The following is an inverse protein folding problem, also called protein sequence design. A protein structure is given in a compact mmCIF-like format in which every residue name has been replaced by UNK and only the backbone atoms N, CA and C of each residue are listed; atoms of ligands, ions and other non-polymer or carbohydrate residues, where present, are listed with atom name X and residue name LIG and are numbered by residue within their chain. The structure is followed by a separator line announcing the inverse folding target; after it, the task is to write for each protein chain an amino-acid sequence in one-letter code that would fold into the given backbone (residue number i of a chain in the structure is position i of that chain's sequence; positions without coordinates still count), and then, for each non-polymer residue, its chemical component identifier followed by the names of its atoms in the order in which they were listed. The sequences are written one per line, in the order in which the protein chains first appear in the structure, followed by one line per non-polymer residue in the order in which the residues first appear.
data_IF_710861069375
#
_entry.id   IF_710861069375
#
_cell.length_a   1.000
_cell.length_b   1.000
_cell.length_c   1.000
_cell.angle_alpha   90.00
_cell.angle_beta   90.00
_cell.angle_gamma   90.00
#
_symmetry.space_group_name_H-M   'P 1'
#
loop_
_entity.id
_entity.type
_entity.pdbx_description
1 polymer ?
#
# COMPACT_ATOMS: atom_id res chain seq x y z
N UNK A 1 -14.90 -31.74 -2.69
CA UNK A 1 -13.47 -31.39 -2.37
C UNK A 1 -13.12 -30.04 -2.63
N UNK A 2 -14.10 -29.13 -3.58
CA UNK A 2 -14.17 -27.79 -3.78
C UNK A 2 -14.75 -27.17 -2.29
N UNK A 3 -15.69 -27.27 -1.81
CA UNK A 3 -16.01 -26.66 -0.32
C UNK A 3 -15.22 -26.68 1.15
N UNK A 4 -14.27 -28.09 1.14
CA UNK A 4 -13.44 -27.89 2.18
C UNK A 4 -12.14 -26.95 1.64
N UNK A 5 -11.53 -27.02 0.76
CA UNK A 5 -11.06 -25.70 0.54
C UNK A 5 -11.40 -24.42 0.33
N UNK A 6 -12.29 -24.15 0.09
CA UNK A 6 -13.18 -22.58 0.44
C UNK A 6 -12.93 -22.14 2.44
N UNK A 7 -13.42 -23.42 2.73
CA UNK A 7 -13.43 -23.28 3.85
C UNK A 7 -12.13 -23.10 4.68
N UNK A 8 -11.37 -23.68 4.22
CA UNK A 8 -9.94 -23.39 4.84
C UNK A 8 -9.09 -22.32 4.50
N UNK A 9 -9.35 -21.55 3.21
CA UNK A 9 -9.25 -20.15 2.90
C UNK A 9 -10.13 -19.24 3.74
N UNK A 10 -11.27 -19.58 4.13
CA UNK A 10 -12.19 -18.41 5.15
C UNK A 10 -10.85 -18.54 6.65
N UNK A 11 -11.42 -19.77 7.46
CA UNK A 11 -10.71 -19.87 8.26
C UNK A 11 -9.09 -19.30 8.45
N UNK A 12 -8.28 -19.45 7.04
CA UNK A 12 -6.84 -18.95 7.41
C UNK A 12 -7.05 -17.64 7.10
N UNK A 13 -8.21 -16.48 6.34
CA UNK A 13 -8.31 -15.24 6.67
C UNK A 13 -8.71 -14.96 7.59
N UNK A 14 -9.75 -15.47 8.39
CA UNK A 14 -10.04 -15.12 10.14
C UNK A 14 -8.89 -14.57 10.69
N UNK A 15 -8.21 -16.07 11.44
CA UNK A 15 -7.03 -16.22 11.84
C UNK A 15 -6.05 -15.10 11.31
N UNK A 16 -5.97 -14.44 10.37
CA UNK A 16 -5.15 -13.38 9.72
C UNK A 16 -5.62 -12.38 9.56
N UNK A 17 -7.32 -11.59 10.12
CA UNK A 17 -7.67 -10.54 10.61
C UNK A 17 -7.07 -10.31 11.85
N UNK A 18 -7.72 -11.28 12.98
CA UNK A 18 -7.58 -11.83 14.19
C UNK A 18 -5.76 -11.36 14.89
N UNK A 19 -5.13 -11.91 14.14
CA UNK A 19 -4.07 -11.54 14.32
C UNK A 19 -3.35 -10.51 13.88
N UNK A 20 -4.06 -9.71 12.87
CA UNK A 20 -3.94 -8.28 13.00
C UNK A 20 -4.23 -7.56 13.69
N UNK A 21 -5.70 -7.81 14.50
CA UNK A 21 -6.71 -6.87 15.40
C UNK A 21 -5.56 -7.18 16.80
N UNK A 22 -4.25 -8.26 17.00
CA UNK A 22 -4.67 -8.55 18.23
C UNK A 22 -2.62 -7.73 18.47
N UNK A 23 -1.93 -7.36 16.57
CA UNK A 23 -1.13 -6.70 16.42
C UNK A 23 -1.40 -5.32 16.66
N UNK A 24 -2.09 -4.98 16.09
CA UNK A 24 -2.95 -3.50 16.28
C UNK A 24 -3.30 -2.81 17.37
N UNK A 25 -3.77 -3.93 18.66
CA UNK A 25 -4.29 -3.47 19.77
C UNK A 25 -2.64 -3.59 20.30
N UNK A 26 -1.67 -4.42 20.53
CA UNK A 26 -0.69 -4.18 21.18
C UNK A 26 0.46 -2.97 20.66
N UNK A 27 0.13 -2.48 19.46
CA UNK A 27 0.76 -1.22 18.68
C UNK A 27 0.19 0.29 19.46
N UNK A 28 -0.87 -0.08 19.95
CA UNK A 28 -1.50 0.60 20.78
C UNK A 28 -1.20 1.04 22.07
N UNK A 29 -1.09 0.04 22.64
CA UNK A 29 -0.30 -0.17 24.33
C UNK A 29 0.87 -0.08 24.12
N UNK A 30 1.91 -0.46 23.00
CA UNK A 30 3.20 0.02 23.63
C UNK A 30 3.31 1.82 23.72
N UNK A 31 3.70 2.38 24.54
CA UNK A 31 3.70 4.17 23.45
C UNK A 31 4.73 4.51 23.17
N UNK A 32 3.93 5.08 22.41
CA UNK A 32 4.26 6.15 20.69
C UNK A 32 5.54 6.76 21.25
N UNK A 33 6.26 7.24 22.58
CA UNK A 33 6.83 7.83 22.87
C UNK A 33 8.35 7.18 22.83
N UNK A 34 8.18 6.18 22.69
CA UNK A 34 9.63 4.87 22.89
C UNK A 34 9.85 4.31 21.60
N UNK A 35 9.26 4.92 20.54
CA UNK A 35 10.02 4.33 18.94
C UNK A 35 11.41 4.62 18.33
N UNK A 36 11.61 5.54 19.11
CA UNK A 36 12.18 6.17 18.81
C UNK A 36 14.07 6.15 19.43
N UNK A 37 13.87 5.46 20.06
CA UNK A 37 14.98 5.48 21.86
C UNK A 37 15.42 4.04 21.53
N UNK A 38 14.68 2.84 21.48
CA UNK A 38 14.95 1.58 21.79
C UNK A 38 15.28 1.08 20.93
N UNK A 39 16.59 0.53 20.27
CA UNK A 39 17.15 -0.03 19.21
C UNK A 39 18.29 -0.98 19.31
N UNK A 40 18.14 -2.00 18.77
CA UNK A 40 18.75 -3.55 18.87
C UNK A 40 20.05 -3.76 18.04
N UNK A 41 21.14 -2.63 17.85
CA UNK A 41 22.19 -2.93 16.65
C UNK A 41 22.97 -4.51 16.57
N UNK A 42 22.66 -5.20 15.32
CA UNK A 42 23.15 -6.25 15.26
C UNK A 42 24.62 -6.13 14.33
N UNK A 43 25.96 -6.65 14.86
CA UNK A 43 27.11 -6.48 14.15
C UNK A 43 27.40 -4.99 13.50
N UNK A 44 27.11 -4.06 13.69
CA UNK A 44 26.70 -2.41 13.27
C UNK A 44 26.38 -2.38 11.73
N UNK A 45 26.04 -3.44 11.14
CA UNK A 45 25.25 -3.21 9.79
C UNK A 45 23.72 -3.12 10.07
N UNK A 46 23.14 -4.71 10.89
CA UNK A 46 21.60 -4.18 11.03
C UNK A 46 21.18 -3.54 12.42
N UNK A 47 20.23 -2.86 12.34
CA UNK A 47 19.94 -1.97 13.78
C UNK A 47 18.09 -2.23 13.42
N UNK A 48 17.62 -3.72 14.78
CA UNK A 48 15.89 -3.37 14.94
C UNK A 48 15.20 -2.20 15.39
N UNK A 49 14.58 -1.33 15.09
CA UNK A 49 13.93 -0.50 15.36
C UNK A 49 12.47 -0.90 15.00
N UNK A 50 11.64 0.25 15.66
CA UNK A 50 10.27 -0.21 15.87
C UNK A 50 9.56 -0.58 14.38
N UNK A 51 10.02 0.41 13.67
CA UNK A 51 9.79 0.61 12.32
C UNK A 51 10.26 -0.86 11.60
N UNK A 52 11.26 -1.17 11.70
CA UNK A 52 11.75 -2.34 10.84
C UNK A 52 10.93 -3.47 11.43
N UNK A 53 11.00 -3.43 13.11
CA UNK A 53 9.82 -4.94 13.15
C UNK A 53 8.83 -4.84 12.84
N UNK A 54 7.89 -4.01 12.72
CA UNK A 54 6.74 -4.05 12.46
C UNK A 54 6.46 -4.51 10.83
N UNK A 55 7.47 -3.85 9.57
CA UNK A 55 7.32 -3.89 8.67
C UNK A 55 7.93 -5.15 7.96
N UNK A 56 8.91 -6.12 9.04
CA UNK A 56 9.28 -7.70 9.02
C UNK A 56 7.92 -8.32 9.68
N UNK A 57 7.41 -8.05 10.27
CA UNK A 57 5.71 -8.57 10.37
C UNK A 57 4.76 -8.70 9.20
N UNK A 58 5.17 -7.54 8.56
CA UNK A 58 4.28 -7.42 7.09
C UNK A 58 4.53 -8.57 6.62
N UNK A 59 5.80 -8.48 5.89
CA UNK A 59 6.47 -9.46 5.39
C UNK A 59 6.09 -11.18 5.77
N UNK A 60 6.13 -11.33 7.14
CA UNK A 60 6.15 -12.92 7.09
C UNK A 60 4.68 -12.46 6.79
N UNK A 61 3.41 -12.01 7.16
CA UNK A 61 1.95 -12.22 6.75
C UNK A 61 1.90 -11.94 5.25
N UNK A 62 2.88 -11.33 4.51
CA UNK A 62 2.58 -11.92 3.20
C UNK A 62 3.17 -13.27 2.19
N UNK A 63 4.39 -13.44 3.46
CA UNK A 63 5.22 -15.12 2.93
C UNK A 63 4.13 -15.72 3.46
N UNK A 64 3.46 -15.85 4.49
CA UNK A 64 2.50 -17.03 4.44
C UNK A 64 1.27 -16.81 3.81
N UNK A 65 0.77 -15.96 3.17
CA UNK A 65 0.02 -15.75 1.59
C UNK A 65 0.80 -16.73 0.88
N UNK A 66 1.90 -16.51 0.59
CA UNK A 66 3.10 -17.15 -0.73
C UNK A 66 2.72 -18.74 -0.54
N UNK A 67 2.69 -18.79 0.98
CA UNK A 67 3.36 -20.18 1.04
C UNK A 67 1.47 -20.99 0.78
N UNK A 68 0.84 -20.17 1.71
CA UNK A 68 -0.53 -20.93 0.89
C UNK A 68 -1.35 -21.16 -0.57
N UNK A 69 -0.63 -20.43 -1.55
CA UNK A 69 -0.60 -20.55 -2.80
C UNK A 69 0.30 -21.50 -3.22
N UNK A 70 1.30 -22.17 -2.49
CA UNK A 70 1.92 -23.73 -3.45
C UNK A 70 1.59 -24.45 -3.48
N UNK A 71 0.78 -24.66 -3.53
CA UNK A 71 0.06 -25.53 -4.80
C UNK A 71 -0.13 -25.21 -6.57
N UNK A 72 -0.08 -23.65 -6.71
CA UNK A 72 -0.25 -23.48 -8.25
C UNK A 72 1.37 -22.59 -8.99
N UNK A 73 2.18 -22.95 -8.06
CA UNK A 73 2.81 -22.22 -8.47
C UNK A 73 3.91 -22.78 -8.05
N UNK A 74 5.32 -22.72 -9.93
CA UNK A 74 6.27 -23.57 -9.81
C UNK A 74 7.55 -23.26 -8.55
N UNK A 75 7.99 -24.38 -8.60
CA UNK A 75 9.08 -24.60 -7.31
C UNK A 75 10.13 -22.91 -7.54
N UNK A 76 10.51 -22.88 -8.61
CA UNK A 76 11.43 -21.61 -8.76
C UNK A 76 10.76 -20.53 -8.62
N UNK A 77 9.79 -20.29 -8.79
CA UNK A 77 8.53 -18.61 -8.57
C UNK A 77 8.33 -18.29 -7.26
N UNK A 78 8.21 -19.82 -6.52
CA UNK A 78 8.49 -19.75 -5.01
C UNK A 78 9.50 -19.25 -4.19
N UNK A 79 10.81 -19.88 -4.63
CA UNK A 79 11.88 -19.53 -4.37
C UNK A 79 12.44 -18.46 -4.53
N UNK A 80 11.80 -17.70 -5.67
CA UNK A 80 12.27 -16.24 -5.80
C UNK A 80 10.98 -15.36 -5.23
N UNK A 81 9.99 -15.80 -4.80
CA UNK A 81 9.16 -15.16 -4.08
C UNK A 81 9.71 -14.65 -2.48
N UNK A 82 10.25 -15.72 -1.98
CA UNK A 82 10.20 -16.09 -0.76
C UNK A 82 11.93 -15.41 -0.20
N UNK A 83 12.79 -15.25 -1.44
CA UNK A 83 13.73 -14.65 -1.64
C UNK A 83 13.22 -13.25 -1.40
N UNK A 84 13.01 -12.74 -2.34
CA UNK A 84 12.50 -11.50 -2.52
C UNK A 84 11.96 -11.18 -1.14
N UNK A 85 11.20 -11.54 0.13
CA UNK A 85 11.12 -11.61 1.26
C UNK A 85 12.04 -11.72 1.86
N UNK A 86 12.92 -12.44 1.77
CA UNK A 86 14.07 -12.26 2.39
C UNK A 86 14.72 -10.93 2.31
N UNK A 87 15.13 -10.66 0.97
CA UNK A 87 15.77 -9.52 0.93
C UNK A 87 15.00 -8.38 1.22
N UNK A 88 13.96 -8.03 1.20
CA UNK A 88 13.15 -7.06 2.25
C UNK A 88 13.01 -7.03 3.41
N UNK A 89 12.92 -7.75 4.30
CA UNK A 89 13.19 -8.17 5.27
C UNK A 89 14.91 -7.30 5.67
N UNK A 90 15.66 -8.10 5.15
CA UNK A 90 17.12 -7.03 5.08
C UNK A 90 17.30 -5.66 4.88
N UNK A 91 16.39 -4.95 3.99
CA UNK A 91 16.28 -4.11 3.82
C UNK A 91 16.00 -2.91 4.74
N UNK A 92 14.81 -3.59 5.73
CA UNK A 92 14.20 -3.22 6.89
C UNK A 92 15.44 -2.56 8.16
N UNK A 93 16.21 -3.85 8.26
CA UNK A 93 17.17 -3.61 8.94
C UNK A 93 18.68 -3.08 8.65
N UNK A 94 18.92 -2.44 7.53
CA UNK A 94 19.99 -1.62 7.10
C UNK A 94 20.17 -0.35 7.32
N UNK A 95 21.20 0.14 8.29
CA UNK A 95 21.69 0.96 8.75
C UNK A 95 22.49 1.26 7.90
N UNK A 96 23.46 0.78 7.06
CA UNK A 96 24.51 0.98 5.72
C UNK A 96 23.96 1.22 4.93
N UNK A 97 24.13 2.60 4.32
CA UNK A 97 23.30 3.12 3.11
C UNK A 97 23.57 2.99 1.98
N UNK A 98 24.90 1.99 1.54
CA UNK A 98 24.96 1.58 0.54
C UNK A 98 24.32 0.22 0.38
N UNK A 99 24.52 -0.85 2.04
CA UNK A 99 23.63 -2.11 1.61
C UNK A 99 22.06 -1.71 1.51
N UNK A 100 21.64 -0.87 2.06
CA UNK A 100 20.42 -0.60 2.03
C UNK A 100 20.16 -0.24 0.44
N UNK A 101 20.71 0.56 -0.69
CA UNK A 101 20.24 0.35 -1.81
C UNK A 101 20.58 -0.60 -2.48
N UNK A 102 21.33 -1.36 -2.27
CA UNK A 102 21.96 -2.77 -3.32
C UNK A 102 20.56 -4.03 -2.59
N UNK A 103 20.02 -3.89 -1.47
CA UNK A 103 18.88 -5.13 -0.65
C UNK A 103 17.80 -4.32 -1.21
N UNK A 104 17.28 -2.74 -1.77
CA UNK A 104 16.40 -2.32 -2.02
C UNK A 104 16.53 -2.74 -3.63
N UNK A 105 17.17 -2.35 -4.35
CA UNK A 105 17.15 -2.59 -5.99
C UNK A 105 17.36 -4.28 -6.30
N UNK A 106 17.65 -4.80 -5.67
CA UNK A 106 17.87 -6.48 -5.55
C UNK A 106 16.14 -6.88 -5.60
N UNK A 107 15.22 -6.32 -4.50
CA UNK A 107 14.12 -6.83 -4.55
C UNK A 107 12.86 -6.25 -5.43
N UNK A 108 13.43 -4.95 -6.25
CA UNK A 108 12.89 -4.45 -7.24
C UNK A 108 12.71 -5.48 -8.75
N UNK A 109 14.34 -5.72 -8.69
CA UNK A 109 14.64 -6.75 -9.78
C UNK A 109 14.30 -7.96 -9.18
N UNK A 110 14.00 -8.88 -8.74
CA UNK A 110 13.12 -10.03 -8.16
C UNK A 110 12.31 -10.09 -8.33
N UNK A 111 11.13 -8.84 -8.43
CA UNK A 111 9.67 -8.71 -8.87
C UNK A 111 10.00 -8.77 -10.47
N UNK A 112 10.67 -7.65 -10.84
CA UNK A 112 11.13 -7.63 -12.61
C UNK A 112 11.01 -8.89 -12.96
N UNK A 113 11.49 -9.98 -12.55
CA UNK A 113 11.93 -11.03 -13.32
C UNK A 113 11.16 -12.00 -13.01
N UNK A 114 10.39 -11.77 -12.25
CA UNK A 114 8.63 -12.60 -11.86
C UNK A 114 7.72 -11.93 -12.82
N UNK A 115 7.70 -10.40 -13.36
CA UNK A 115 6.95 -9.91 -14.15
C UNK A 115 6.73 -10.60 -15.62
N UNK A 116 8.13 -10.35 -16.26
CA UNK A 116 8.34 -11.24 -17.33
C UNK A 116 8.13 -12.94 -17.56
N UNK A 117 8.62 -13.37 -16.46
CA UNK A 117 8.15 -15.03 -16.47
C UNK A 117 6.96 -15.48 -16.23
N UNK A 118 5.99 -14.79 -15.10
CA UNK A 118 5.07 -15.78 -14.64
C UNK A 118 3.68 -15.08 -15.14
N UNK A 119 3.82 -13.37 -14.89
CA UNK A 119 2.51 -13.27 -15.99
C UNK A 119 1.62 -13.44 -17.33
N UNK A 120 0.80 -13.59 -16.86
CA UNK A 120 -0.27 -14.46 -17.63
C UNK A 120 -0.90 -13.59 -18.81
N UNK A 121 -0.44 -11.93 -18.71
CA UNK A 121 -1.24 -11.52 -19.61
C UNK A 121 -0.58 -10.93 -20.82
N UNK A 122 -0.92 -10.56 -21.69
CA UNK A 122 -0.20 -9.87 -23.03
C UNK A 122 0.61 -8.77 -23.03
N UNK A 123 0.73 -8.13 -22.18
CA UNK A 123 0.90 -6.51 -22.63
C UNK A 123 1.99 -6.61 -21.47
N UNK A 124 2.42 -7.45 -20.51
CA UNK A 124 3.24 -7.87 -19.11
C UNK A 124 4.83 -7.55 -20.18
N UNK A 125 5.43 -7.20 -21.05
CA UNK A 125 6.63 -6.57 -21.25
C UNK A 125 6.84 -5.17 -21.55
N UNK A 126 5.28 -4.27 -21.84
CA UNK A 126 5.55 -2.69 -21.66
C UNK A 126 5.85 -2.59 -20.23
N UNK A 127 4.69 -3.51 -19.22
CA UNK A 127 4.60 -3.22 -17.75
C UNK A 127 6.13 -3.39 -17.36
N UNK A 128 7.09 -4.33 -17.71
CA UNK A 128 8.61 -4.84 -17.47
C UNK A 128 9.39 -3.63 -17.61
N UNK A 129 9.07 -2.94 -19.37
CA UNK A 129 9.73 -1.92 -19.48
C UNK A 129 9.52 -0.94 -18.70
N UNK A 130 8.54 -0.58 -18.37
CA UNK A 130 8.08 0.64 -17.37
C UNK A 130 8.74 0.37 -16.10
N UNK A 131 8.47 -0.28 -15.46
CA UNK A 131 9.29 -0.69 -13.80
C UNK A 131 10.87 -0.80 -14.08
N UNK A 132 11.38 -0.76 -15.44
CA UNK A 132 12.87 -1.34 -15.65
C UNK A 132 12.78 0.17 -15.45
N UNK A 133 12.70 1.29 -16.44
CA UNK A 133 13.62 2.36 -17.08
C UNK A 133 13.02 3.22 -15.37
N UNK A 134 11.92 3.43 -15.05
CA UNK A 134 11.71 3.68 -13.15
C UNK A 134 12.79 3.41 -12.41
N UNK A 135 12.89 2.17 -12.27
CA UNK A 135 13.80 1.11 -11.50
C UNK A 135 15.43 2.28 -11.97
N UNK A 136 15.82 2.28 -12.83
CA UNK A 136 17.20 2.41 -13.49
C UNK A 136 17.41 3.82 -12.85
N UNK A 137 16.23 4.93 -13.66
CA UNK A 137 16.27 6.29 -13.60
C UNK A 137 16.21 6.70 -11.99
N UNK A 138 15.67 6.18 -11.15
CA UNK A 138 15.82 6.80 -9.97
C UNK A 138 16.82 6.20 -8.88
N UNK A 139 17.10 4.62 -9.54
CA UNK A 139 17.87 3.81 -9.07
C UNK A 139 19.53 4.20 -8.87
N UNK A 140 19.67 4.68 -10.18
CA UNK A 140 21.28 5.05 -10.56
C UNK A 140 21.64 6.01 -9.82
N UNK A 141 20.71 7.32 -9.96
CA UNK A 141 21.09 8.27 -9.78
C UNK A 141 21.12 8.62 -8.49
N UNK A 142 20.30 7.59 -7.14
CA UNK A 142 20.15 8.10 -6.13
C UNK A 142 21.57 7.23 -5.66
N UNK A 143 22.01 6.29 -6.19
CA UNK A 143 23.47 5.56 -5.52
C UNK A 143 24.64 6.73 -5.75
N UNK A 144 24.49 7.68 -6.82
CA UNK A 144 25.66 8.40 -7.01
C UNK A 144 24.99 9.34 -5.52
N UNK A 145 24.38 10.12 -4.99
CA UNK A 145 23.73 10.54 -4.04
C UNK A 145 24.22 10.14 -2.83
N UNK A 146 24.11 9.16 -2.89
CA UNK A 146 24.45 8.54 -1.46
C UNK A 146 26.01 7.91 -1.32
N UNK A 147 26.53 8.02 -2.35
CA UNK A 147 28.37 7.82 -2.53
C UNK A 147 28.69 9.08 -1.70
N UNK A 148 27.94 10.59 -2.91
CA UNK A 148 28.39 12.11 -2.26
C UNK A 148 28.39 11.75 -1.22
N UNK A 149 27.15 11.89 -0.36
CA UNK A 149 27.16 12.07 1.22
C UNK A 149 27.85 11.22 1.72
N UNK A 150 28.16 10.31 1.63
CA UNK A 150 29.18 9.23 2.49
C UNK A 150 30.40 9.73 2.13
N UNK A 151 30.61 10.29 1.07
CA UNK A 151 32.18 10.91 1.10
C UNK A 151 32.26 12.21 2.24
N UNK A 152 31.37 13.01 1.82
CA UNK A 152 30.88 14.43 2.97
C UNK A 152 31.51 13.58 4.44
N UNK A 153 31.02 13.04 4.46
CA UNK A 153 31.09 12.66 6.44
C UNK A 153 32.16 11.49 6.56
N UNK A 154 32.39 11.03 5.67
CA UNK A 154 33.34 9.83 5.62
C UNK A 154 33.14 8.72 6.47
N UNK A 155 31.57 8.43 6.56
CA UNK A 155 31.07 6.99 6.92
C UNK A 155 29.97 6.30 5.68
N UNK A 156 29.48 5.36 5.85
CA UNK A 156 28.57 4.43 5.28
C UNK A 156 26.97 4.23 6.43
N UNK A 157 27.89 4.46 7.19
CA UNK A 157 26.53 4.38 8.74
C UNK A 157 25.57 5.27 8.65
N UNK A 158 24.30 5.25 8.26
CA UNK A 158 23.64 6.39 8.38
C UNK A 158 23.14 7.12 9.83
N UNK A 159 23.10 6.30 10.72
CA UNK A 159 23.05 6.74 12.06
C UNK A 159 24.49 8.58 12.28
N UNK A 160 25.42 7.93 11.71
CA UNK A 160 26.90 8.82 11.95
C UNK A 160 26.72 10.48 10.80
N UNK A 161 25.79 10.13 9.65
CA UNK A 161 25.65 11.52 8.90
C UNK A 161 25.20 12.45 9.70
N UNK A 162 26.20 13.82 9.92
CA UNK A 162 26.00 14.87 10.23
C UNK A 162 25.68 15.78 9.54
N UNK A 163 26.69 15.98 7.98
CA UNK A 163 26.30 16.62 7.24
C UNK A 163 26.09 16.46 6.08
N UNK A 164 24.44 17.34 5.79
CA UNK A 164 23.79 16.92 4.50
C UNK A 164 23.44 17.96 3.71
N UNK A 165 24.01 18.29 2.53
CA UNK A 165 23.73 19.23 1.67
C UNK A 165 22.39 19.29 1.46
N UNK A 166 21.56 20.55 1.39
CA UNK A 166 20.37 20.38 1.00
C UNK A 166 19.57 19.93 -0.11
N UNK A 167 20.61 20.39 -0.96
CA UNK A 167 20.39 20.20 -2.23
C UNK A 167 20.49 18.95 -2.53
N UNK A 168 21.56 17.65 -2.40
CA UNK A 168 21.73 16.19 -2.49
C UNK A 168 20.40 15.63 -1.54
N UNK A 169 19.96 16.28 -0.35
CA UNK A 169 18.74 15.68 0.09
C UNK A 169 17.63 15.92 -0.97
N UNK A 170 17.50 17.22 -1.51
CA UNK A 170 16.00 17.16 -2.19
C UNK A 170 16.44 16.13 -3.36
N UNK A 171 17.61 16.08 -4.10
CA UNK A 171 17.67 15.00 -4.94
C UNK A 171 17.01 13.48 -4.61
N UNK A 172 17.87 13.45 -3.42
CA UNK A 172 17.44 12.20 -2.60
C UNK A 172 16.51 12.02 -2.69
N UNK A 173 15.25 12.86 -2.21
CA UNK A 173 13.92 13.09 -1.96
C UNK A 173 13.09 12.99 -3.31
N UNK A 174 13.61 13.44 -4.56
CA UNK A 174 12.83 13.28 -6.00
C UNK A 174 13.28 11.53 -6.15
N UNK A 175 14.21 11.12 -5.99
CA UNK A 175 14.24 9.85 -6.27
C UNK A 175 13.68 8.88 -5.43
N UNK A 176 13.53 9.38 -4.20
CA UNK A 176 12.63 8.02 -3.89
C UNK A 176 11.34 8.54 -3.75
N UNK A 177 10.86 9.53 -4.07
CA UNK A 177 9.72 9.76 -4.69
C UNK A 177 9.37 9.11 -5.83
N UNK A 178 10.32 8.80 -6.67
CA UNK A 178 9.67 8.34 -8.00
C UNK A 178 9.51 6.95 -7.72
N UNK A 179 9.91 6.37 -6.38
CA UNK A 179 9.75 4.47 -6.39
C UNK A 179 8.56 4.68 -5.10
N UNK A 180 8.03 5.67 -4.13
CA UNK A 180 6.90 5.84 -3.69
C UNK A 180 5.98 6.32 -4.86
N UNK A 181 5.09 5.97 -5.58
CA UNK A 181 4.76 6.76 -6.99
C UNK A 181 3.39 7.63 -6.64
N UNK A 182 4.08 8.66 -6.28
CA UNK A 182 3.45 10.01 -6.36
C UNK A 182 3.56 10.90 -7.74
N UNK A 183 3.04 11.84 -7.71
CA UNK A 183 2.56 12.64 -8.68
C UNK A 183 4.15 13.44 -9.09
N UNK A 184 4.41 13.41 -10.29
CA UNK A 184 4.11 13.25 -11.48
C UNK A 184 3.98 11.68 -11.79
N UNK A 185 5.22 11.11 -10.88
CA UNK A 185 5.87 9.60 -11.12
C UNK A 185 4.80 8.29 -10.93
N UNK A 186 3.47 8.88 -10.77
CA UNK A 186 2.65 7.72 -10.43
C UNK A 186 1.95 6.96 -11.95
N UNK A 187 2.30 6.71 -12.62
CA UNK A 187 1.95 6.43 -14.36
C UNK A 187 2.30 4.84 -14.02
N UNK A 188 3.29 4.40 -13.70
CA UNK A 188 3.57 2.95 -13.65
C UNK A 188 3.15 2.11 -12.81
N UNK A 189 2.62 2.71 -11.71
CA UNK A 189 1.97 1.88 -10.78
C UNK A 189 0.93 1.25 -11.36
N UNK A 190 -0.28 1.49 -12.11
CA UNK A 190 -1.72 1.02 -12.35
C UNK A 190 -1.69 0.28 -13.59
N UNK A 191 0.16 0.09 -14.66
CA UNK A 191 -0.03 -0.63 -15.17
C UNK A 191 0.99 -1.39 -15.15
N UNK A 192 1.44 -1.89 -13.89
CA UNK A 192 2.32 -2.88 -13.44
C UNK A 192 1.78 -3.81 -12.76
N UNK A 193 0.66 -2.77 -11.83
CA UNK A 193 -0.22 -3.95 -11.31
C UNK A 193 -1.44 -4.62 -12.13
N UNK A 194 -1.95 -3.72 -13.24
CA UNK A 194 -2.80 -4.79 -14.45
C UNK A 194 -2.20 -5.60 -14.74
N UNK A 195 -1.11 -6.00 -15.10
CA UNK A 195 -0.06 -7.08 -16.08
C UNK A 195 0.61 -8.18 -15.11
N UNK A 196 0.90 -7.64 -13.72
CA UNK A 196 2.08 -8.82 -12.90
C UNK A 196 0.80 -9.66 -12.23
N UNK A 197 1.38 -10.68 -11.88
CA UNK A 197 0.25 -11.98 -11.26
C UNK A 197 0.14 -11.30 -10.25
N UNK A 198 -1.31 -11.92 -9.85
CA UNK A 198 -1.83 -11.93 -8.25
C UNK A 198 -0.80 -11.52 -7.37
N UNK A 199 0.31 -12.75 -7.33
CA UNK A 199 1.09 -12.85 -6.24
C UNK A 199 2.10 -12.08 -6.21
N UNK A 200 2.58 -11.13 -7.46
CA UNK A 200 3.51 -10.24 -7.64
C UNK A 200 2.74 -9.10 -7.65
N UNK A 201 1.88 -8.77 -7.86
CA UNK A 201 1.35 -7.41 -6.70
C UNK A 201 0.78 -7.23 -5.22
N UNK A 202 0.62 -8.89 -4.75
CA UNK A 202 0.38 -8.66 -3.17
C UNK A 202 1.99 -8.22 -2.85
N UNK A 203 3.44 -8.81 -3.52
CA UNK A 203 4.48 -8.49 -3.05
C UNK A 203 4.54 -6.82 -3.04
N UNK A 204 4.58 -6.51 -4.55
CA UNK A 204 4.40 -4.94 -4.98
C UNK A 204 3.93 -4.11 -3.82
N UNK A 205 2.71 -4.07 -4.15
CA UNK A 205 2.03 -3.74 -2.99
C UNK A 205 2.03 -3.02 -1.57
N UNK A 206 2.39 -5.01 -0.90
CA UNK A 206 2.62 -5.48 0.07
C UNK A 206 3.99 -4.23 0.70
N UNK A 207 4.92 -4.64 0.39
CA UNK A 207 6.33 -4.35 0.75
C UNK A 207 7.43 -3.23 -0.08
N UNK A 208 7.09 -3.15 -1.54
CA UNK A 208 7.92 -2.31 -1.88
C UNK A 208 7.34 -1.36 -2.13
N UNK A 209 6.58 -0.42 -2.34
CA UNK A 209 5.99 0.66 -1.71
C UNK A 209 6.37 1.14 -0.61
N UNK A 210 6.52 0.01 0.19
CA UNK A 210 6.87 0.66 1.78
C UNK A 210 8.19 1.06 1.99
N UNK A 211 8.84 -0.03 1.23
CA UNK A 211 10.92 0.21 1.32
C UNK A 211 11.25 2.28 0.53
N UNK A 212 9.76 2.58 0.03
CA UNK A 212 10.24 3.80 -0.43
C UNK A 212 9.74 5.29 1.09
N UNK A 213 8.63 4.61 1.77
CA UNK A 213 8.85 5.11 2.99
C UNK A 213 9.92 5.41 3.77
N UNK A 214 10.08 4.10 4.25
CA UNK A 214 11.50 3.89 4.74
C UNK A 214 12.53 4.31 4.53
N UNK A 215 12.78 4.41 3.15
CA UNK A 215 14.12 5.54 2.49
C UNK A 215 13.79 6.61 3.01
N UNK A 216 12.19 7.31 3.03
CA UNK A 216 12.40 8.75 3.33
C UNK A 216 12.62 8.89 4.93
N UNK A 217 11.55 7.91 5.75
CA UNK A 217 12.21 8.25 6.95
C UNK A 217 14.05 7.87 7.46
N UNK A 218 14.21 7.13 6.94
CA UNK A 218 15.65 6.68 7.51
C UNK A 218 17.03 7.62 6.93
N UNK A 219 17.17 8.36 5.67
CA UNK A 219 17.73 9.49 5.52
C UNK A 219 17.34 10.80 5.74
N UNK A 220 16.25 10.91 6.94
CA UNK A 220 16.09 12.19 7.79
C UNK A 220 15.18 13.42 6.95
N UNK A 221 14.56 12.84 5.83
CA UNK A 221 13.61 13.65 5.27
C UNK A 221 12.74 14.40 6.02
N UNK A 222 12.34 14.19 7.54
CA UNK A 222 11.39 15.08 8.26
C UNK A 222 12.31 16.36 8.58
N UNK A 223 13.29 16.20 8.81
CA UNK A 223 14.37 18.04 8.93
C UNK A 223 13.97 18.78 7.79
N UNK A 224 13.41 18.31 6.33
CA UNK A 224 12.90 19.51 5.16
C UNK A 224 11.88 20.08 5.18
N UNK A 225 11.00 19.60 6.64
CA UNK A 225 10.08 20.65 6.68
C UNK A 225 9.62 22.06 6.70
N UNK A 226 10.76 22.78 6.84
CA UNK A 226 10.53 24.56 6.86
C UNK A 226 11.11 25.15 5.25
N UNK A 227 10.99 23.97 4.35
CA UNK A 227 11.29 24.67 3.02
C UNK A 227 9.56 24.89 2.72
N UNK A 228 9.68 26.08 1.59
CA UNK A 228 8.44 26.11 1.39
C UNK A 228 8.25 25.42 0.09
N UNK A 229 9.29 24.50 -0.85
CA UNK A 229 9.00 23.92 -1.59
C UNK A 229 8.37 22.81 -1.17
N UNK A 230 8.67 22.47 -0.22
CA UNK A 230 8.33 20.76 0.22
C UNK A 230 6.47 21.22 0.69
N UNK A 231 5.92 21.97 1.49
CA UNK A 231 4.68 22.45 1.77
C UNK A 231 4.13 22.59 0.40
N UNK A 232 4.42 23.57 -0.72
CA UNK A 232 3.62 23.41 -1.57
C UNK A 232 3.61 22.14 -2.46
N UNK A 233 4.87 21.49 -3.28
CA UNK A 233 4.76 19.92 -3.71
C UNK A 233 3.77 19.38 -2.81
N UNK A 234 3.34 19.20 -0.92
CA UNK A 234 2.49 18.29 -0.32
C UNK A 234 0.94 18.62 -0.62
N UNK A 235 0.70 19.74 -0.88
CA UNK A 235 -0.26 20.44 -1.23
C UNK A 235 -0.77 19.62 -2.93
N UNK A 236 -0.09 19.68 -3.89
CA UNK A 236 -0.17 19.07 -5.24
C UNK A 236 -0.55 17.49 -4.88
N UNK A 237 0.25 16.98 -3.56
CA UNK A 237 0.07 15.38 -3.50
C UNK A 237 -1.32 15.00 -3.16
N UNK A 238 -1.34 16.17 -2.02
CA UNK A 238 -3.52 15.81 -1.70
C UNK A 238 -4.13 16.33 -2.53
N UNK A 239 -4.21 17.00 -2.99
CA UNK A 239 -5.00 17.53 -4.18
C UNK A 239 -5.24 16.66 -5.01
N UNK A 240 -3.99 15.87 -5.65
CA UNK A 240 -4.08 15.02 -6.85
C UNK A 240 -4.75 13.63 -6.14
N UNK A 241 -4.45 12.99 -4.96
CA UNK A 241 -5.14 11.83 -4.61
C UNK A 241 -6.67 12.19 -4.46
N UNK A 242 -6.87 13.44 -4.49
CA UNK A 242 -8.49 13.27 -4.74
C UNK A 242 -8.81 13.45 -6.17
N UNK A 243 -8.10 13.63 -6.90
CA UNK A 243 -8.34 13.76 -8.54
C UNK A 243 -8.43 12.27 -8.91
N UNK A 244 -7.43 11.74 -8.43
CA UNK A 244 -7.10 9.98 -8.72
C UNK A 244 -8.42 9.37 -8.40
N UNK A 245 -9.40 9.96 -7.58
CA UNK A 245 -10.81 9.23 -6.92
C UNK A 245 -11.46 9.11 -8.13
N UNK A 246 -11.66 9.96 -9.09
CA UNK A 246 -12.42 10.72 -9.84
C UNK A 246 -12.20 9.66 -10.96
N UNK A 247 -10.91 9.43 -11.55
CA UNK A 247 -10.31 9.14 -12.46
C UNK A 247 -10.47 6.91 -12.12
N UNK A 248 -10.32 7.02 -10.65
CA UNK A 248 -10.77 5.66 -10.46
C UNK A 248 -12.07 5.10 -10.50
N UNK A 249 -13.04 5.94 -10.55
CA UNK A 249 -14.76 5.50 -10.81
C UNK A 249 -14.58 4.68 -11.75
N UNK A 250 -14.11 5.28 -13.27
CA UNK A 250 -14.02 4.54 -14.57
C UNK A 250 -13.31 3.29 -14.54
N UNK A 251 -12.36 3.01 -13.62
CA UNK A 251 -11.97 1.42 -14.31
C UNK A 251 -13.09 0.63 -13.63
N UNK A 252 -12.93 -0.23 -15.07
CA UNK A 252 -13.35 -1.67 -14.86
C UNK A 252 -12.11 -2.87 -14.78
N UNK A 253 -11.33 -2.66 -14.82
CA UNK A 253 -10.28 -3.88 -14.21
C UNK A 253 -10.17 -3.26 -13.06
N UNK A 254 -10.46 -4.70 -11.79
CA UNK A 254 -10.47 -4.87 -10.61
C UNK A 254 -9.11 -4.26 -10.06
N UNK A 255 -8.14 -4.97 -10.60
CA UNK A 255 -6.53 -4.99 -9.95
C UNK A 255 -5.82 -3.71 -10.49
N UNK A 256 -6.33 -3.00 -11.47
CA UNK A 256 -6.00 -1.41 -11.62
C UNK A 256 -6.60 -0.38 -10.91
N UNK A 257 -8.23 -0.69 -10.74
CA UNK A 257 -8.51 -0.11 -10.08
C UNK A 257 -8.48 0.06 -8.02
N UNK A 258 -8.25 -1.28 -7.82
CA UNK A 258 -7.30 -0.92 -6.56
C UNK A 258 -5.80 -0.79 -6.79
N UNK A 259 -5.01 -0.21 -7.57
CA UNK A 259 -3.65 0.52 -7.64
C UNK A 259 -4.20 1.84 -7.72
N UNK A 260 -5.04 2.11 -8.46
CA UNK A 260 -5.55 3.61 -7.99
C UNK A 260 -6.06 4.32 -7.23
N UNK A 261 -6.17 3.21 -6.40
CA UNK A 261 -6.73 3.83 -5.03
C UNK A 261 -5.71 3.56 -3.98
N UNK A 262 -4.78 3.03 -4.20
CA UNK A 262 -3.32 2.80 -3.60
C UNK A 262 -2.74 4.07 -3.58
N UNK A 263 -2.57 4.68 -4.62
CA UNK A 263 -1.80 6.05 -5.21
C UNK A 263 -2.56 6.80 -4.38
N UNK A 264 -3.89 7.28 -4.11
CA UNK A 264 -4.70 8.21 -3.41
C UNK A 264 -4.38 7.70 -1.90
N UNK A 265 -4.07 6.89 -1.37
CA UNK A 265 -3.58 6.00 0.39
C UNK A 265 -2.56 6.61 0.34
N UNK A 266 -1.53 6.14 -0.25
CA UNK A 266 0.02 6.27 -0.63
C UNK A 266 0.06 8.18 -0.54
N UNK A 267 -0.69 8.71 -0.81
CA UNK A 267 -0.48 10.16 -0.51
C UNK A 267 -1.08 11.04 0.37
N UNK A 268 -2.10 10.58 1.04
CA UNK A 268 -1.75 10.55 2.25
C UNK A 268 -1.07 10.28 3.27
N UNK A 269 -0.56 9.17 2.84
CA UNK A 269 0.90 8.75 3.84
C UNK A 269 1.78 9.78 4.08
N UNK A 270 2.21 9.98 2.71
CA UNK A 270 3.15 10.97 2.91
C UNK A 270 2.99 12.27 3.40
N UNK A 271 1.83 13.04 3.25
CA UNK A 271 1.40 13.78 4.31
C UNK A 271 1.28 13.87 5.57
N UNK A 272 0.95 12.41 6.00
CA UNK A 272 1.28 12.08 7.39
C UNK A 272 3.31 12.24 8.04
N UNK A 273 3.92 12.45 7.15
CA UNK A 273 5.43 12.10 7.26
C UNK A 273 5.51 13.89 7.42
N UNK A 274 5.17 14.50 6.47
CA UNK A 274 5.14 15.73 6.79
C UNK A 274 4.62 16.67 7.47
N UNK A 275 3.54 16.50 7.82
CA UNK A 275 2.60 17.37 8.80
C UNK A 275 3.13 17.40 10.01
N UNK A 276 3.46 16.29 10.64
CA UNK A 276 3.95 16.12 12.04
C UNK A 276 5.54 16.14 12.54
N UNK A 277 6.15 16.21 11.80
CA UNK A 277 7.51 16.57 12.75
C UNK A 277 8.27 14.98 12.59
N UNK A 278 8.21 15.36 14.33
CA UNK A 278 9.13 14.35 15.33
C UNK A 278 7.67 13.03 15.43
N UNK A 279 6.15 13.33 15.21
CA UNK A 279 5.14 12.46 15.35
C UNK A 279 4.90 12.26 14.21
N UNK A 280 5.39 12.77 12.94
CA UNK A 280 4.86 12.18 11.82
C UNK A 280 5.96 10.88 11.28
N UNK A 281 6.78 10.76 11.49
CA UNK A 281 7.18 9.25 11.34
C UNK A 281 6.86 8.12 12.16
N UNK A 282 6.07 8.07 13.18
CA UNK A 282 5.29 7.13 13.71
C UNK A 282 4.37 6.87 13.17
N UNK A 283 3.33 7.89 12.43
CA UNK A 283 2.05 7.58 12.02
C UNK A 283 2.27 7.36 10.48
N UNK A 284 2.41 8.17 9.39
CA UNK A 284 3.05 7.71 8.79
C UNK A 284 3.76 6.13 8.47
N UNK A 285 4.38 5.31 9.08
CA UNK A 285 4.57 4.10 9.13
C UNK A 285 3.53 3.26 9.30
N UNK A 286 2.92 3.02 10.06
CA UNK A 286 1.39 2.64 10.95
C UNK A 286 0.38 2.64 9.84
N UNK A 287 0.31 4.15 9.42
CA UNK A 287 -0.62 4.14 7.69
C UNK A 287 0.13 3.20 6.88
N UNK A 288 1.28 2.92 7.01
CA UNK A 288 1.44 2.47 5.54
C UNK A 288 1.46 1.14 5.36
N UNK A 289 1.89 0.62 7.21
CA UNK A 289 1.35 -0.72 7.35
C UNK A 289 -0.07 -1.12 6.92
N UNK A 290 -0.89 -0.60 8.08
CA UNK A 290 -2.38 -1.35 7.34
C UNK A 290 -2.57 -1.04 6.21
N UNK A 291 -2.03 -0.10 5.21
CA UNK A 291 -2.56 0.25 4.09
C UNK A 291 -2.00 -1.30 3.13
N UNK A 292 -0.91 -1.34 3.53
CA UNK A 292 0.17 -2.97 3.14
C UNK A 292 -0.56 -4.01 2.89
N UNK A 293 -1.58 -4.17 4.53
CA UNK A 293 -1.98 -5.13 4.71
C UNK A 293 -3.63 -4.98 4.08
N UNK A 294 -4.01 -4.13 3.94
CA UNK A 294 -5.44 -3.73 3.08
C UNK A 294 -5.01 -4.27 1.73
N UNK A 295 -4.31 -3.62 0.87
CA UNK A 295 -3.74 -3.97 -0.24
C UNK A 295 -3.19 -5.63 -0.84
N UNK A 296 -2.88 -6.10 0.57
CA UNK A 296 -2.65 -7.59 0.04
C UNK A 296 -3.62 -8.61 0.18
N UNK A 297 -4.34 -7.81 1.38
CA UNK A 297 -5.71 -9.12 1.77
C UNK A 297 -6.71 -8.27 0.30
N UNK A 298 -6.29 -7.31 -0.12
CA UNK A 298 -8.02 -7.57 -1.09
C UNK A 298 -7.40 -7.69 -2.56
N UNK A 299 -5.58 -7.21 -2.99
CA UNK A 299 -5.38 -8.74 -4.19
C UNK A 299 -5.20 -9.80 -3.84
N UNK A 300 -5.34 -10.22 -2.94
CA UNK A 300 -5.13 -11.83 -2.73
C UNK A 300 -6.87 -12.18 -3.01
N UNK A 301 -7.91 -11.70 -2.41
CA UNK A 301 -9.97 -11.41 -2.72
C UNK A 301 -9.95 -11.82 -4.43
N UNK A 302 -9.03 -10.38 -4.38
CA UNK A 302 -9.18 -10.44 -6.36
C UNK A 302 -8.53 -11.72 -7.17
N UNK A 303 -7.67 -12.28 -6.19
CA UNK A 303 -7.20 -13.57 -6.87
C UNK A 303 -8.02 -14.84 -6.71
N UNK A 304 -8.69 -14.66 -5.58
CA UNK A 304 -9.91 -16.04 -5.34
C UNK A 304 -11.08 -15.52 -6.36
N UNK A 305 -11.24 -14.06 -6.57
CA UNK A 305 -12.98 -13.74 -7.57
C UNK A 305 -12.20 -14.52 -8.90
N UNK A 306 -10.84 -13.86 -9.46
CA UNK A 306 -10.48 -14.20 -10.34
C UNK A 306 -10.35 -15.76 -10.86
N UNK A 307 -10.14 -16.40 -9.75
CA UNK A 307 -10.09 -18.44 -10.26
C UNK A 307 -11.42 -18.75 -9.59
N UNK A 308 -12.67 -18.07 -9.19
CA UNK A 308 -13.82 -18.90 -9.53
C UNK A 308 -14.49 -18.18 -10.49
N UNK A 309 -14.29 -17.15 -11.11
CA UNK A 309 -15.39 -16.35 -12.16
C UNK A 309 -14.85 -16.18 -13.20
N UNK A 310 -13.37 -16.57 -13.28
CA UNK A 310 -12.48 -16.91 -14.55
C UNK A 310 -12.06 -15.49 -15.63
N UNK A 311 -12.62 -14.22 -14.94
CA UNK A 311 -12.65 -12.60 -14.87
C UNK A 311 -12.29 -11.71 -13.88
N UNK A 312 -11.73 -10.73 -14.43
CA UNK A 312 -11.07 -10.01 -13.26
C UNK A 312 -12.14 -8.27 -13.47
N UNK A 313 -12.99 -8.42 -14.56
CA UNK A 313 -13.87 -7.49 -14.33
C UNK A 313 -14.89 -7.18 -13.27
N UNK A 314 -14.68 -5.74 -12.78
CA UNK A 314 -15.85 -5.31 -11.88
C UNK A 314 -17.29 -5.75 -12.00
N UNK A 315 -17.27 -5.80 -13.30
CA UNK A 315 -18.77 -6.27 -13.77
C UNK A 315 -19.25 -7.40 -14.01
N UNK A 316 -17.96 -8.28 -13.14
CA UNK A 316 -18.21 -9.62 -12.87
C UNK A 316 -18.38 -10.15 -11.78
N UNK A 317 -17.48 -9.50 -10.57
CA UNK A 317 -18.21 -9.03 -9.10
C UNK A 317 -19.54 -9.43 -8.51
N UNK A 318 -20.97 -8.84 -9.58
CA UNK A 318 -21.80 -8.88 -9.06
C UNK A 318 -22.35 -10.34 -9.47
N UNK A 319 -22.02 -11.13 -10.56
CA UNK A 319 -22.19 -12.67 -10.34
C UNK A 319 -21.86 -13.43 -9.38
N UNK A 320 -20.57 -13.13 -8.76
CA UNK A 320 -19.74 -14.18 -8.04
C UNK A 320 -20.06 -13.70 -6.56
N UNK A 321 -20.70 -12.68 -6.06
CA UNK A 321 -21.47 -12.18 -5.00
C UNK A 321 -22.04 -12.48 -4.37
N UNK A 322 -23.01 -13.52 -5.09
CA UNK A 322 -24.29 -14.41 -5.33
C UNK A 322 -23.93 -15.65 -4.85
N UNK A 323 -22.53 -15.92 -4.70
CA UNK A 323 -22.34 -17.70 -5.01
C UNK A 323 -22.02 -18.26 -3.54
N UNK A 324 -21.71 -17.80 -2.37
CA UNK A 324 -21.59 -18.01 -1.06
C UNK A 324 -22.06 -16.89 -0.31
N UNK A 325 -22.23 -17.23 0.47
CA UNK A 325 -22.42 -16.63 1.89
C UNK A 325 -20.75 -16.03 2.56
N UNK A 326 -19.99 -16.64 2.69
CA UNK A 326 -18.74 -16.55 2.76
C UNK A 326 -18.03 -15.60 1.61
N UNK A 327 -18.04 -15.95 0.78
CA UNK A 327 -17.23 -14.71 -0.42
C UNK A 327 -18.36 -13.36 -0.06
N UNK A 328 -19.50 -13.32 -0.01
CA UNK A 328 -19.93 -11.97 -0.07
C UNK A 328 -19.57 -11.62 1.40
N UNK A 329 -19.50 -11.58 2.55
CA UNK A 329 -18.87 -11.65 3.85
C UNK A 329 -17.03 -10.98 3.58
N UNK A 330 -16.32 -12.15 2.89
CA UNK A 330 -15.07 -11.04 2.10
C UNK A 330 -15.26 -10.59 1.34
N UNK A 331 -15.97 -10.15 0.11
CA UNK A 331 -16.54 -9.06 -0.23
C UNK A 331 -16.88 -7.34 0.29
N UNK A 332 -17.40 -7.71 1.80
CA UNK A 332 -17.38 -6.81 2.29
C UNK A 332 -16.41 -6.50 3.16
N UNK A 333 -16.02 -7.03 4.11
CA UNK A 333 -14.68 -6.70 4.49
C UNK A 333 -13.71 -6.22 3.86
N UNK A 334 -13.21 -6.86 2.40
CA UNK A 334 -12.65 -6.43 1.55
C UNK A 334 -12.77 -4.90 1.13
N UNK A 335 -13.50 -4.51 1.16
CA UNK A 335 -14.29 -3.44 0.33
C UNK A 335 -14.35 -2.45 1.48
N UNK A 336 -14.54 -2.39 2.88
CA UNK A 336 -14.60 -1.50 4.25
C UNK A 336 -13.13 -1.27 4.05
N UNK A 337 -11.90 -2.45 3.95
CA UNK A 337 -10.95 -2.42 4.37
C UNK A 337 -10.11 -1.13 3.63
N UNK A 338 -10.44 -1.53 2.40
CA UNK A 338 -10.31 -0.40 0.93
C UNK A 338 -10.94 0.99 1.17
N UNK A 339 -12.09 1.34 2.00
CA UNK A 339 -12.73 2.45 2.12
C UNK A 339 -11.79 2.64 3.40
N UNK A 340 -11.14 2.40 4.16
CA UNK A 340 -10.54 2.50 5.83
C UNK A 340 -11.85 3.05 6.48
N UNK A 341 -12.57 1.67 6.53
CA UNK A 341 -13.29 2.11 7.32
C UNK A 341 -13.25 1.65 9.03
N UNK A 342 -13.61 2.24 10.09
CA UNK A 342 -13.97 1.85 11.75
C UNK A 342 -13.97 0.34 11.38
N UNK A 343 -13.58 -0.88 12.11
CA UNK A 343 -12.07 -0.70 13.28
C UNK A 343 -10.99 -1.26 12.82
N UNK A 344 -10.13 -0.45 11.16
CA UNK A 344 -9.45 -0.44 10.37
C UNK A 344 -8.21 0.47 11.01
N UNK A 345 -7.03 0.00 11.24
CA UNK A 345 -5.83 0.85 11.68
C UNK A 345 -5.78 2.58 10.77
N UNK A 346 -6.38 2.17 9.12
CA UNK A 346 -6.14 3.42 8.52
C UNK A 346 -7.07 4.96 9.00
N UNK A 347 -8.36 4.37 9.40
CA UNK A 347 -9.46 5.02 9.97
C UNK A 347 -8.79 5.95 10.94
N UNK A 348 -8.53 5.38 12.63
CA UNK A 348 -7.61 5.65 13.42
C UNK A 348 -6.91 7.11 12.59
N UNK A 349 -5.87 7.01 12.04
CA UNK A 349 -4.46 7.68 11.61
C UNK A 349 -5.27 8.44 10.70
N UNK A 350 -6.18 8.39 10.11
CA UNK A 350 -6.48 9.70 9.32
C UNK A 350 -7.55 10.84 10.32
N UNK A 351 -8.20 9.98 10.65
CA UNK A 351 -9.27 10.93 11.53
C UNK A 351 -7.97 11.85 12.63
N UNK A 352 -6.79 10.96 13.29
CA UNK A 352 -5.95 11.55 14.15
C UNK A 352 -5.11 13.12 13.25
N UNK A 353 -4.87 12.42 11.91
CA UNK A 353 -4.58 13.37 10.94
C UNK A 353 -5.20 14.86 10.53
N UNK A 354 -6.55 14.74 10.58
CA UNK A 354 -7.76 15.40 10.67
C UNK A 354 -7.67 16.84 11.70
N UNK A 355 -7.87 15.63 12.63
CA UNK A 355 -7.68 16.65 14.24
C UNK A 355 -6.29 17.76 14.33
N UNK A 356 -5.23 17.16 13.82
CA UNK A 356 -3.96 17.89 14.18
C UNK A 356 -3.92 19.12 12.79
N UNK A 357 -4.72 18.67 11.59
CA UNK A 357 -4.66 19.93 10.41
C UNK A 357 -6.01 20.76 10.89
N UNK A 358 -6.58 20.64 11.63
CA UNK A 358 -7.84 21.49 12.54
C UNK A 358 -7.54 23.15 12.11
N UNK A 359 -6.12 23.51 12.83
CA UNK A 359 -5.63 25.01 12.34
C UNK A 359 -5.79 25.37 11.19
N UNK A 360 -5.50 24.67 9.90
CA UNK A 360 -4.86 25.00 8.60
C UNK A 360 -5.80 24.69 8.31
N UNK A 361 -6.80 25.62 7.55
CA UNK A 361 -8.13 25.57 6.75
C UNK A 361 -7.61 24.83 5.09
N UNK A 362 -6.60 25.19 4.82
CA UNK A 362 -6.62 24.50 3.25
C UNK A 362 -6.26 23.37 3.31
N UNK A 363 -5.80 22.73 4.27
CA UNK A 363 -5.24 21.13 4.38
C UNK A 363 -6.60 20.68 5.17
N UNK A 364 -6.91 21.13 6.11
CA UNK A 364 -8.18 20.38 6.49
C UNK A 364 -9.54 20.23 5.32
N UNK A 365 -9.47 21.37 4.62
CA UNK A 365 -10.64 20.74 3.97
C UNK A 365 -10.53 19.96 2.64
N UNK A 366 -9.16 19.76 2.34
CA UNK A 366 -8.93 19.18 1.30
C UNK A 366 -8.63 17.52 1.66
N UNK A 367 -7.77 17.35 3.08
CA UNK A 367 -8.48 15.97 4.11
C UNK A 367 -9.99 15.75 4.22
N UNK A 368 -10.43 16.40 3.98
CA UNK A 368 -12.39 15.90 4.59
C UNK A 368 -12.95 15.59 3.13
N UNK A 369 -12.38 16.29 2.33
CA UNK A 369 -12.75 15.87 0.55
C UNK A 369 -12.09 14.66 0.59
N UNK A 370 -11.37 14.00 0.48
CA UNK A 370 -10.13 12.89 0.40
C UNK A 370 -10.96 12.08 1.29
N UNK A 371 -10.99 12.03 2.48
CA UNK A 371 -11.73 10.80 3.67
C UNK A 371 -13.58 10.85 2.86
N UNK A 372 -14.42 11.60 2.08
CA UNK A 372 -15.56 11.37 1.59
C UNK A 372 -15.69 10.51 0.27
N UNK A 373 -14.31 10.85 -0.37
CA UNK A 373 -14.30 10.04 -1.86
C UNK A 373 -13.48 8.91 -1.71
N UNK A 374 -12.80 8.50 -0.28
CA UNK A 374 -12.06 7.51 -0.18
C UNK A 374 -12.96 5.98 0.58
N UNK A 375 -13.83 6.57 1.46
CA UNK A 375 -15.30 5.88 1.87
C UNK A 375 -16.21 5.79 0.54
N UNK A 376 -16.74 6.75 -0.09
CA UNK A 376 -18.01 6.91 -1.36
C UNK A 376 -17.56 5.50 -2.35
N UNK A 377 -15.98 5.76 -2.80
CA UNK A 377 -15.84 4.66 -4.20
C UNK A 377 -15.98 3.34 -4.07
N UNK A 378 -14.87 2.89 -3.18
CA UNK A 378 -15.32 1.17 -3.14
C UNK A 378 -16.68 0.88 -2.25
N UNK A 379 -17.19 1.52 -1.46
CA UNK A 379 -18.80 1.41 -1.11
C UNK A 379 -19.31 1.39 -2.55
N UNK A 380 -19.90 2.31 -2.76
CA UNK A 380 -20.37 2.65 -4.57
C UNK A 380 -20.19 1.14 -4.94
N UNK A 381 -19.01 0.86 -5.04
CA UNK A 381 -18.67 -0.32 -6.05
C UNK A 381 -19.03 -2.01 -5.59
N UNK A 382 -19.00 -1.67 -4.00
CA UNK A 382 -19.55 -3.16 -3.19
C UNK A 382 -21.33 -2.62 -3.19
N UNK A 383 -22.15 -1.90 -3.38
CA UNK A 383 -23.47 -1.69 -3.54
C UNK A 383 -23.92 -2.02 -5.02
N UNK A 384 -23.46 -1.85 -5.98
CA UNK A 384 -23.45 -2.47 -7.56
C UNK A 384 -22.76 -3.91 -7.80
N UNK A 385 -22.35 -4.41 -6.48
CA UNK A 385 -21.83 -5.93 -6.82
C UNK A 385 -23.28 -6.60 -5.80
N UNK A 386 -23.88 -5.65 -4.80
CA UNK A 386 -24.83 -6.49 -4.59
C UNK A 386 -26.04 -6.09 -5.19
N UNK A 387 -26.40 -5.01 -5.83
CA UNK A 387 -27.59 -4.70 -6.12
C UNK A 387 -28.01 -5.34 -7.24
N UNK A 388 -26.87 -6.27 -7.75
CA UNK A 388 -27.73 -6.87 -9.34
C UNK A 388 -27.52 -8.18 -9.12
N UNK A 389 -28.07 -8.91 -7.86
CA UNK A 389 -28.42 -10.33 -7.18
C UNK A 389 -29.90 -10.45 -7.33
N UNK A 390 -30.82 -8.72 -7.15
CA UNK A 390 -32.14 -8.81 -7.27
C UNK A 390 -32.67 -8.63 -8.54
N UNK A 391 -31.64 -8.75 -9.99
CA UNK A 391 -32.16 -8.52 -11.27
C UNK A 391 -32.33 -9.96 -11.90
N UNK A 392 -31.83 -11.05 -11.63
CA UNK A 392 -31.78 -12.53 -11.52
C UNK A 392 -33.02 -13.30 -11.78
N UNK A 393 -34.09 -12.56 -10.68
CA UNK A 393 -35.19 -13.04 -10.44
C UNK A 393 -36.68 -12.35 -10.23
N UNK A 394 -36.40 -11.08 -10.48
CA UNK A 394 -37.15 -10.18 -10.47
C UNK A 394 -37.40 -8.89 -11.61
N UNK A 395 -37.88 -8.49 -12.54
CA UNK A 395 -37.83 -7.38 -13.35
C UNK A 395 -38.39 -6.52 -12.33
N UNK A 396 -37.49 -5.81 -11.92
CA UNK A 396 -37.75 -4.44 -11.34
C UNK A 396 -36.88 -3.05 -11.95
N UNK A 397 -37.20 -2.31 -12.29
CA UNK A 397 -36.73 -0.87 -12.85
C UNK A 397 -35.37 -0.32 -12.18
N UNK A 398 -34.43 -0.37 -13.42
CA UNK A 398 -32.90 0.03 -12.48
C UNK A 398 -32.63 1.41 -11.90
N UNK A 399 -33.91 2.38 -11.94
CA UNK A 399 -33.79 3.49 -11.29
C UNK A 399 -34.38 3.28 -9.66
N UNK A 400 -35.14 2.51 -9.29
CA UNK A 400 -35.16 2.29 -8.38
C UNK A 400 -33.64 1.08 -7.52
N UNK A 401 -33.52 0.72 -7.96
CA UNK A 401 -31.92 0.01 -7.20
C UNK A 401 -30.74 1.26 -6.96
N UNK A 402 -30.72 2.10 -7.99
CA UNK A 402 -29.96 2.84 -7.55
C UNK A 402 -30.29 3.68 -6.59
N UNK A 403 -31.85 3.94 -6.20
CA UNK A 403 -32.11 4.64 -5.10
C UNK A 403 -31.95 4.03 -3.54
N UNK A 404 -31.84 2.74 -3.91
CA UNK A 404 -31.56 1.58 -2.53
C UNK A 404 -30.18 1.75 -2.00
N UNK A 405 -29.36 1.64 -3.51
CA UNK A 405 -28.44 2.26 -3.14
C UNK A 405 -28.02 3.43 -2.56
N UNK A 406 -28.80 4.50 -2.84
CA UNK A 406 -28.38 5.61 -2.50
C UNK A 406 -28.87 5.66 -1.26
N UNK A 407 -29.66 4.80 -0.81
CA UNK A 407 -30.58 4.82 1.08
C UNK A 407 -29.33 4.10 1.83
N UNK A 408 -28.77 3.03 1.19
CA UNK A 408 -27.30 2.40 2.22
C UNK A 408 -26.39 3.24 2.16
N UNK A 409 -25.57 3.93 1.36
CA UNK A 409 -25.15 4.80 1.38
C UNK A 409 -25.20 6.14 2.26
N UNK A 410 -26.46 6.52 2.29
CA UNK A 410 -27.25 7.77 3.16
C UNK A 410 -27.07 7.09 4.85
N UNK A 411 -27.54 5.81 5.30
CA UNK A 411 -27.35 4.71 6.22
C UNK A 411 -25.88 5.20 6.60
N UNK A 412 -24.83 4.97 5.86
CA UNK A 412 -24.20 4.99 6.44
C UNK A 412 -22.82 6.18 6.64
N UNK A 413 -23.53 6.85 5.47
CA UNK A 413 -23.10 8.50 5.93
C UNK A 413 -23.59 8.68 7.31
N UNK A 414 -24.57 8.89 7.95
CA UNK A 414 -25.51 9.00 8.88
C UNK A 414 -24.94 8.18 9.89
N UNK A 415 -23.07 7.36 10.24
CA UNK A 415 -22.93 6.85 11.23
C UNK A 415 -21.53 7.04 11.16
N UNK A 416 -20.92 8.21 10.16
CA UNK A 416 -19.77 8.73 9.78
C UNK A 416 -19.83 10.34 10.10
N UNK A 417 -20.85 10.76 10.36
CA UNK A 417 -20.79 12.22 10.96
C UNK A 417 -21.68 12.02 12.83
#
# INVERSE_FOLDING_TARGET
MKNNKFEWYFYFVVIYLVGFFSLSFFLWVTDVNSWCSNYISFFSFFMLDSVGFFLSFLVFFIAGIILFNFYYNSSLNLFLLLFCCFVTILTFFCVHSLGFWFFYETSILLILFLIFKDSPYSDRFMAGWYLLFYSLFSGVPMLVVILYISYLNNTFFLVDWFYTDSFCLFLLFLFFVTKIPIIPFHVWLPIVHAEASTITSICLSGFIMKLGFLGLIRFGFYNLNDSIVFSTYIILVLLSSVLIFFTSVEELDLKRWLAMLSLCHIGVGLFSLFCLNILGCPSSMIFSLGHGLAASFFFYLILLLGNLGGSRSALNLSYISGWSFSISWLLLIGFCFSASFPPFINFFIEVWLVGLVSTNFFYFFILLSYLFFSSLIPLLLLGLSFSRRLNSSVGLNYNALLLNSYFVFLGILLFVV
#
